data_IF_376338720262
#
_entry.id   IF_376338720262
#
_cell.length_a   1.000
_cell.length_b   1.000
_cell.length_c   1.000
_cell.angle_alpha   90.00
_cell.angle_beta   90.00
_cell.angle_gamma   90.00
#
_symmetry.space_group_name_H-M   'P 1'
#
loop_
_entity.id
_entity.type
_entity.pdbx_description
1 polymer ?
#
# COMPACT_ATOMS: atom_id res chain seq x y z
N UNK A 1 9.96 -15.06 -20.15
CA UNK A 1 9.95 -14.91 -18.49
C UNK A 1 11.47 -14.08 -17.94
N UNK A 2 11.38 -13.30 -17.14
CA UNK A 2 12.51 -12.29 -16.64
C UNK A 2 11.91 -12.04 -14.69
N UNK A 3 12.94 -13.37 -14.04
CA UNK A 3 12.86 -12.97 -12.68
C UNK A 3 14.22 -12.02 -11.93
N UNK A 4 13.85 -11.32 -11.21
CA UNK A 4 13.93 -10.39 -10.47
C UNK A 4 14.32 -10.30 -9.02
N UNK A 5 15.03 -10.31 -8.38
CA UNK A 5 15.31 -9.97 -6.87
C UNK A 5 15.91 -8.82 -6.41
N UNK A 6 15.19 -7.85 -5.47
CA UNK A 6 15.70 -6.68 -4.97
C UNK A 6 15.58 -6.64 -3.36
N UNK A 7 16.30 -5.75 -2.99
CA UNK A 7 16.39 -5.55 -1.47
C UNK A 7 16.85 -4.07 -1.13
N UNK A 8 15.96 -3.46 -1.36
CA UNK A 8 15.53 -2.00 -0.42
C UNK A 8 15.47 -1.63 1.07
N UNK A 9 16.48 -0.57 1.08
CA UNK A 9 16.44 -0.03 2.35
C UNK A 9 15.97 1.61 2.38
N UNK A 10 14.62 1.65 3.47
CA UNK A 10 13.79 2.69 3.05
C UNK A 10 13.73 3.66 4.55
N UNK A 11 14.61 4.89 4.60
CA UNK A 11 15.13 5.70 5.30
C UNK A 11 13.45 6.77 5.55
N UNK A 12 12.88 6.75 6.73
CA UNK A 12 11.82 8.07 7.02
C UNK A 12 12.79 8.75 8.10
N UNK A 13 12.40 10.39 7.51
CA UNK A 13 12.73 11.33 8.39
C UNK A 13 11.55 12.33 8.26
N UNK A 14 10.68 12.48 8.89
CA UNK A 14 9.69 13.14 8.89
C UNK A 14 9.29 14.20 10.05
N UNK A 15 9.71 15.77 9.98
CA UNK A 15 9.10 16.67 10.45
C UNK A 15 8.02 17.37 10.26
N UNK A 16 6.76 17.99 11.63
CA UNK A 16 5.73 18.47 11.16
C UNK A 16 5.73 19.20 11.79
N UNK A 17 6.26 20.90 12.04
CA UNK A 17 5.82 21.85 12.82
C UNK A 17 4.66 22.55 12.67
N UNK A 18 3.24 22.43 12.95
CA UNK A 18 2.00 23.11 12.31
C UNK A 18 1.79 24.28 13.83
N UNK A 19 1.87 23.60 14.55
CA UNK A 19 1.50 24.14 16.37
C UNK A 19 2.30 23.77 17.29
N UNK A 20 3.15 24.25 18.12
CA UNK A 20 3.88 23.63 19.08
C UNK A 20 3.42 22.32 19.98
N UNK A 21 1.59 22.23 19.93
CA UNK A 21 1.34 21.45 20.66
C UNK A 21 0.42 20.27 19.22
N UNK A 22 1.24 20.70 18.45
CA UNK A 22 0.73 19.29 17.73
C UNK A 22 2.13 19.06 16.52
N UNK A 23 3.01 19.41 17.04
CA UNK A 23 4.38 19.14 16.58
C UNK A 23 4.70 17.52 16.61
N UNK A 24 5.31 17.18 15.34
CA UNK A 24 5.55 15.46 15.14
C UNK A 24 6.30 15.13 14.61
N UNK A 25 7.84 14.35 15.22
CA UNK A 25 8.80 13.63 14.91
C UNK A 25 9.29 12.64 14.06
N UNK A 26 9.10 11.88 13.11
CA UNK A 26 8.78 10.52 13.02
C UNK A 26 10.22 10.09 11.89
N UNK A 27 11.18 9.26 12.56
CA UNK A 27 12.04 8.57 12.06
C UNK A 27 11.93 7.23 12.01
N UNK A 28 12.06 6.19 10.74
CA UNK A 28 11.70 5.51 10.32
C UNK A 28 12.93 4.58 9.68
N UNK A 29 12.88 3.08 9.88
CA UNK A 29 13.94 2.07 8.86
C UNK A 29 13.12 0.92 8.73
N UNK A 30 13.07 0.76 7.11
CA UNK A 30 12.39 -0.73 7.14
C UNK A 30 12.79 -0.74 5.72
N UNK A 31 13.15 -2.13 6.02
CA UNK A 31 13.77 -3.48 4.92
C UNK A 31 12.63 -3.87 4.17
N UNK A 32 12.86 -4.17 2.65
CA UNK A 32 11.99 -5.03 1.87
C UNK A 32 12.47 -5.56 0.60
N UNK A 33 12.18 -6.70 0.39
CA UNK A 33 12.67 -7.71 0.08
C UNK A 33 10.98 -8.08 -1.52
N UNK A 34 11.91 -7.93 -2.58
CA UNK A 34 10.53 -8.14 -3.37
C UNK A 34 11.28 -8.93 -4.73
N UNK A 35 10.60 -9.77 -5.20
CA UNK A 35 10.29 -10.79 -6.36
C UNK A 35 9.89 -9.93 -7.70
N UNK A 36 10.45 -10.03 -8.90
CA UNK A 36 9.16 -9.34 -9.92
C UNK A 36 9.63 -10.42 -11.03
N UNK A 37 8.72 -10.97 -11.59
CA UNK A 37 8.34 -11.74 -12.32
C UNK A 37 7.80 -11.00 -14.38
N UNK A 38 8.19 -10.65 -14.98
CA UNK A 38 7.76 -10.48 -15.57
C UNK A 38 7.71 -11.44 -17.19
N UNK A 39 6.51 -11.61 -17.30
CA UNK A 39 6.30 -12.70 -18.73
C UNK A 39 5.87 -11.84 -20.35
N UNK A 40 5.73 -12.50 -21.28
CA UNK A 40 5.18 -11.84 -22.17
C UNK A 40 3.76 -11.27 -21.90
N UNK A 41 2.71 -11.71 -21.31
CA UNK A 41 1.40 -11.66 -21.04
C UNK A 41 1.39 -11.14 -19.33
N UNK A 42 2.16 -11.18 -18.31
CA UNK A 42 1.92 -10.98 -17.19
C UNK A 42 3.20 -9.86 -16.57
N UNK A 43 2.67 -9.13 -15.37
CA UNK A 43 3.72 -8.50 -14.89
C UNK A 43 3.23 -9.39 -13.17
N UNK A 44 4.03 -9.41 -12.46
CA UNK A 44 3.92 -9.86 -10.83
C UNK A 44 5.22 -10.01 -10.14
N UNK A 45 4.48 -9.11 -9.15
CA UNK A 45 5.59 -8.49 -7.76
C UNK A 45 5.04 -9.19 -6.92
N UNK A 46 5.65 -9.74 -5.76
CA UNK A 46 5.61 -9.95 -4.50
C UNK A 46 6.80 -9.12 -3.30
N UNK A 47 6.18 -8.96 -2.60
CA UNK A 47 7.59 -8.24 -1.37
C UNK A 47 6.97 -8.44 0.04
N UNK A 48 8.20 -8.33 0.78
CA UNK A 48 7.89 -8.61 2.28
C UNK A 48 8.82 -7.64 2.89
N UNK A 49 7.78 -7.05 3.44
CA UNK A 49 8.61 -5.23 4.19
C UNK A 49 8.74 -5.93 5.70
N UNK A 50 9.51 -5.15 6.55
CA UNK A 50 9.27 -5.30 8.34
C UNK A 50 10.39 -4.08 8.43
N UNK A 51 9.94 -3.18 9.65
CA UNK A 51 10.90 -2.11 10.30
C UNK A 51 10.05 -1.22 11.14
N UNK A 52 10.91 -0.40 11.73
CA UNK A 52 10.45 0.48 12.85
C UNK A 52 10.60 1.86 12.68
N UNK A 53 9.31 2.36 13.42
CA UNK A 53 9.13 3.89 12.97
C UNK A 53 9.38 4.17 14.87
N UNK A 54 9.93 5.36 14.52
CA UNK A 54 9.51 5.87 16.01
C UNK A 54 10.30 7.14 16.12
N UNK A 55 9.83 8.22 17.05
CA UNK A 55 9.48 9.46 17.32
C UNK A 55 8.77 9.85 18.26
N UNK A 56 8.41 11.62 17.98
CA UNK A 56 8.13 12.35 19.58
C UNK A 56 6.44 12.49 18.26
N UNK A 57 5.37 12.52 19.69
CA UNK A 57 4.43 13.91 19.71
C UNK A 57 4.00 14.46 20.56
N UNK A 58 4.16 15.75 20.28
CA UNK A 58 4.27 16.57 21.67
C UNK A 58 5.61 16.51 22.21
N UNK A 59 5.53 16.09 23.94
CA UNK A 59 6.21 15.61 24.61
C UNK A 59 6.25 13.91 24.70
N UNK A 60 5.35 13.38 24.05
CA UNK A 60 5.50 11.67 24.52
C UNK A 60 6.05 11.16 23.21
N UNK A 61 6.78 10.28 23.30
CA UNK A 61 7.62 9.57 22.30
C UNK A 61 6.61 7.82 22.28
N UNK A 62 6.65 7.54 21.01
CA UNK A 62 6.56 6.20 20.38
C UNK A 62 7.33 5.77 19.53
N UNK A 63 7.47 4.05 19.95
CA UNK A 63 7.71 3.26 18.72
C UNK A 63 6.64 2.24 18.72
N UNK A 64 6.96 1.84 17.04
CA UNK A 64 5.99 1.51 16.44
C UNK A 64 7.00 0.18 15.58
N UNK A 65 6.54 -1.10 15.51
CA UNK A 65 6.99 -1.86 14.18
C UNK A 65 6.04 -2.27 13.67
N UNK A 66 6.29 -2.71 12.29
CA UNK A 66 5.55 -3.19 11.48
C UNK A 66 6.21 -4.53 10.36
N UNK A 67 5.63 -5.32 9.92
CA UNK A 67 5.46 -6.31 8.85
C UNK A 67 4.38 -6.51 8.33
N UNK A 68 5.24 -6.74 6.85
CA UNK A 68 4.25 -6.69 5.47
C UNK A 68 4.24 -7.63 4.42
N UNK A 69 3.42 -7.79 3.85
CA UNK A 69 3.38 -8.61 2.37
C UNK A 69 2.51 -7.70 1.67
N UNK A 70 3.17 -7.74 0.08
CA UNK A 70 2.70 -7.16 -1.04
C UNK A 70 2.67 -7.96 -2.04
N UNK A 71 1.08 -7.68 -2.61
CA UNK A 71 1.47 -8.56 -4.26
C UNK A 71 0.83 -7.85 -4.66
N UNK A 72 1.47 -7.45 -6.13
CA UNK A 72 0.69 -6.59 -7.52
C UNK A 72 0.72 -7.70 -8.43
N UNK A 73 -0.09 -7.94 -9.32
CA UNK A 73 0.32 -8.54 -10.18
C UNK A 73 -1.10 -7.97 -11.74
N UNK A 74 -0.60 -7.79 -12.71
CA UNK A 74 -1.27 -7.81 -13.57
C UNK A 74 -1.18 -8.48 -14.76
N UNK A 75 -2.19 -8.56 -15.81
CA UNK A 75 -2.34 -9.94 -16.77
C UNK A 75 -2.89 -9.10 -17.91
N UNK A 76 -2.27 -9.30 -19.07
CA UNK A 76 -2.75 -8.34 -20.01
C UNK A 76 -3.59 -9.70 -21.29
N UNK A 77 -4.71 -9.33 -22.09
CA UNK A 77 -5.66 -9.51 -23.09
C UNK A 77 -4.75 -9.15 -24.46
N UNK A 78 -3.62 -9.06 -24.44
CA UNK A 78 -3.18 -8.13 -25.69
C UNK A 78 -3.60 -6.55 -25.98
N UNK A 79 -4.30 -6.24 -26.77
CA UNK A 79 -4.63 -5.02 -26.95
C UNK A 79 -6.28 -5.01 -26.33
N UNK A 80 -6.80 -5.80 -25.85
CA UNK A 80 -7.86 -5.84 -25.45
C UNK A 80 -8.20 -5.38 -23.71
N UNK A 81 -7.14 -5.02 -23.53
CA UNK A 81 -7.07 -4.53 -21.81
C UNK A 81 -6.08 -5.28 -21.01
N UNK A 82 -6.38 -5.03 -19.68
CA UNK A 82 -6.03 -6.03 -18.90
C UNK A 82 -6.56 -6.02 -17.25
N UNK A 83 -6.09 -7.06 -16.29
CA UNK A 83 -6.96 -6.73 -15.42
C UNK A 83 -5.39 -7.18 -13.77
N UNK A 84 -5.72 -6.28 -13.20
CA UNK A 84 -4.79 -6.28 -12.23
C UNK A 84 -5.41 -6.16 -10.56
N UNK A 85 -4.45 -7.08 -10.09
CA UNK A 85 -4.84 -7.22 -8.55
C UNK A 85 -3.69 -6.37 -7.31
N UNK A 86 -3.64 -5.96 -6.75
CA UNK A 86 -3.38 -5.32 -5.63
C UNK A 86 -3.56 -6.23 -4.37
N UNK A 87 -2.74 -6.57 -3.49
CA UNK A 87 -2.68 -7.02 -1.73
C UNK A 87 -2.04 -6.92 -1.30
N UNK A 88 -2.91 -5.97 -0.17
CA UNK A 88 -1.80 -6.18 0.75
C UNK A 88 -2.38 -6.52 2.37
N UNK A 89 -0.98 -7.33 3.35
CA UNK A 89 -1.16 -7.40 4.45
C UNK A 89 -0.33 -7.11 5.46
N UNK A 90 -0.64 -6.51 6.61
CA UNK A 90 0.46 -6.06 7.05
C UNK A 90 -0.52 -6.25 8.66
N UNK A 91 0.76 -6.49 9.92
CA UNK A 91 0.22 -6.59 10.91
C UNK A 91 1.48 -5.49 11.67
N UNK A 92 0.77 -4.28 12.57
CA UNK A 92 1.59 -3.21 13.23
C UNK A 92 1.25 -3.63 14.74
N UNK A 93 2.17 -3.10 15.11
CA UNK A 93 2.33 -2.92 17.06
C UNK A 93 3.22 -1.84 17.24
N UNK A 94 2.43 -1.33 18.56
CA UNK A 94 3.13 -0.53 19.11
C UNK A 94 3.90 -1.04 20.05
N UNK A 95 4.91 -0.60 20.83
CA UNK A 95 5.84 -1.06 21.78
C UNK A 95 6.52 0.09 23.33
N UNK A 96 5.44 1.00 23.08
CA UNK A 96 5.80 1.92 24.09
C UNK A 96 4.54 2.32 25.00
N UNK A 97 3.46 1.72 24.98
CA UNK A 97 2.63 2.03 25.42
C UNK A 97 2.03 3.27 25.38
N UNK A 98 2.27 3.94 24.09
CA UNK A 98 1.86 5.28 23.92
C UNK A 98 0.68 4.89 22.45
N UNK A 99 -0.74 4.75 23.07
CA UNK A 99 -1.89 4.54 22.54
C UNK A 99 -1.92 5.39 20.68
N UNK A 100 -1.41 6.60 20.58
CA UNK A 100 -1.64 7.43 19.47
C UNK A 100 -0.21 7.19 18.71
N UNK A 101 -0.44 6.88 17.43
CA UNK A 101 1.09 7.14 16.80
C UNK A 101 0.19 7.47 15.28
N UNK A 102 1.09 8.57 15.25
CA UNK A 102 0.65 9.82 14.01
C UNK A 102 0.80 9.01 12.61
N UNK A 103 0.06 9.69 11.52
CA UNK A 103 -0.40 9.14 10.28
C UNK A 103 0.67 8.59 9.40
N UNK A 104 1.95 9.44 10.06
CA UNK A 104 3.32 9.25 8.95
C UNK A 104 3.85 8.29 9.45
N UNK A 105 3.69 7.87 10.76
CA UNK A 105 4.21 6.46 10.94
C UNK A 105 3.62 5.33 10.35
N UNK A 106 4.38 4.13 10.34
CA UNK A 106 3.74 3.01 9.43
C UNK A 106 3.16 2.85 8.46
N UNK A 107 3.73 3.93 7.71
CA UNK A 107 3.55 4.11 5.90
C UNK A 107 1.56 4.67 5.84
N UNK A 108 1.76 5.01 7.27
CA UNK A 108 -0.03 5.75 6.88
C UNK A 108 -0.68 4.55 7.19
N UNK A 109 -0.43 3.50 8.06
CA UNK A 109 -1.46 2.31 8.36
C UNK A 109 -1.48 1.86 9.66
N UNK A 110 -2.53 1.72 9.84
CA UNK A 110 -2.90 1.41 10.87
C UNK A 110 -2.70 0.74 12.49
N UNK A 111 -2.17 0.61 13.77
CA UNK A 111 -1.87 -0.37 14.26
C UNK A 111 -2.93 -1.40 13.73
N UNK A 112 -2.50 -2.97 14.41
CA UNK A 112 -2.91 -4.03 14.60
C UNK A 112 -2.86 -4.44 13.11
N UNK A 113 -3.90 -5.30 12.78
CA UNK A 113 -3.59 -6.06 11.24
C UNK A 113 -4.56 -4.96 10.06
N UNK A 114 -4.01 -5.25 8.99
CA UNK A 114 -4.40 -4.11 8.20
C UNK A 114 -4.47 -5.30 6.62
N UNK A 115 -5.73 -5.26 5.83
CA UNK A 115 -5.96 -5.91 4.94
C UNK A 115 -6.62 -4.80 3.42
N UNK A 116 -5.45 -4.88 2.60
CA UNK A 116 -5.99 -4.13 1.31
C UNK A 116 -6.26 -4.40 0.22
N UNK A 117 -6.88 -4.81 -0.41
CA UNK A 117 -7.21 -5.57 -1.85
C UNK A 117 -7.95 -4.48 -3.12
N UNK A 118 -7.11 -4.19 -4.09
CA UNK A 118 -7.35 -3.62 -4.85
C UNK A 118 -7.53 -4.14 -6.43
N UNK A 119 -8.60 -4.66 -7.09
CA UNK A 119 -8.70 -5.37 -8.17
C UNK A 119 -9.38 -4.04 -9.36
N UNK A 120 -8.32 -4.32 -10.57
CA UNK A 120 -8.91 -3.28 -11.54
C UNK A 120 -8.79 -4.32 -12.98
N UNK A 121 -10.09 -3.87 -13.97
CA UNK A 121 -10.44 -4.38 -14.94
C UNK A 121 -10.34 -2.98 -16.02
N UNK A 122 -9.27 -3.07 -17.11
CA UNK A 122 -9.82 -2.14 -18.01
C UNK A 122 -9.57 -2.92 -19.25
N UNK A 123 -10.42 -2.39 -20.27
CA UNK A 123 -11.62 -3.38 -21.21
C UNK A 123 -11.41 -2.34 -22.53
N UNK A 124 -11.01 -2.65 -23.33
CA UNK A 124 -11.11 -2.07 -24.33
C UNK A 124 -11.86 -2.82 -26.00
N UNK A 125 -13.42 -2.38 -26.08
CA UNK A 125 -14.48 -3.13 -26.88
C UNK A 125 -14.22 -2.90 -28.18
N UNK A 126 -13.89 -1.37 -28.46
CA UNK A 126 -12.90 -0.42 -29.53
C UNK A 126 -11.90 0.25 -29.72
N UNK A 127 -11.22 0.78 -30.40
CA UNK A 127 -10.41 2.07 -30.42
C UNK A 127 -10.76 3.12 -29.11
N UNK A 128 -12.39 3.60 -29.55
CA UNK A 128 -12.89 4.95 -29.11
C UNK A 128 -13.46 4.24 -27.91
N UNK A 129 -14.00 2.80 -27.90
CA UNK A 129 -14.93 2.71 -26.47
C UNK A 129 -14.19 1.76 -25.53
N UNK A 130 -13.92 2.78 -23.97
CA UNK A 130 -13.46 1.33 -23.18
C UNK A 130 -14.82 1.40 -21.73
N UNK A 131 -14.62 0.08 -21.12
CA UNK A 131 -14.97 0.25 -20.16
C UNK A 131 -13.77 0.05 -19.06
N UNK A 132 -14.00 -0.05 -17.62
CA UNK A 132 -13.05 0.54 -16.62
C UNK A 132 -13.88 -0.02 -15.13
N UNK A 133 -13.36 -0.66 -14.51
CA UNK A 133 -13.99 -1.31 -13.47
C UNK A 133 -12.96 -1.49 -12.05
N UNK A 134 -13.06 -0.87 -10.84
CA UNK A 134 -12.30 -1.28 -10.09
C UNK A 134 -13.05 -1.71 -8.92
N UNK A 135 -12.27 -2.52 -7.87
CA UNK A 135 -13.28 -2.96 -6.47
C UNK A 135 -11.89 -2.83 -5.44
N UNK A 136 -11.96 -1.99 -4.38
CA UNK A 136 -11.08 -1.73 -2.97
C UNK A 136 -12.21 -2.37 -1.94
N UNK A 137 -11.55 -3.55 -1.13
CA UNK A 137 -11.79 -3.82 0.08
C UNK A 137 -10.73 -3.28 0.81
N UNK A 138 -11.11 -3.01 2.05
CA UNK A 138 -9.93 -2.31 2.90
C UNK A 138 -10.42 -2.73 4.36
N UNK A 139 -9.59 -3.34 5.26
CA UNK A 139 -10.11 -3.67 6.49
C UNK A 139 -8.91 -3.23 7.56
N UNK A 140 -9.56 -2.16 8.30
CA UNK A 140 -8.18 -2.15 9.65
C UNK A 140 -9.00 -1.72 10.82
N UNK A 141 -8.22 -0.94 11.89
CA UNK A 141 -8.59 0.08 13.04
C UNK A 141 -9.66 0.90 12.71
N UNK A 142 -9.74 1.75 11.88
CA UNK A 142 -10.10 2.56 11.64
C UNK A 142 -11.36 2.47 10.27
N UNK A 143 -11.06 1.39 9.28
CA UNK A 143 -12.23 0.86 8.55
C UNK A 143 -12.18 -0.57 8.50
N UNK A 144 -13.47 -1.07 9.28
CA UNK A 144 -13.74 -2.17 9.35
C UNK A 144 -14.88 -2.69 8.35
N UNK A 145 -14.37 -3.85 7.36
CA UNK A 145 -15.05 -4.16 6.29
C UNK A 145 -15.59 -3.16 5.52
N UNK A 146 -14.95 -1.99 4.49
CA UNK A 146 -15.22 -1.30 3.75
C UNK A 146 -15.13 -1.86 2.63
N UNK A 147 -15.90 -1.74 1.66
CA UNK A 147 -16.50 -2.38 -0.11
C UNK A 147 -16.66 -1.55 -0.70
N UNK A 148 -16.04 -0.62 -2.02
CA UNK A 148 -16.05 -0.07 -3.01
C UNK A 148 -16.24 -0.28 -4.26
N UNK A 149 -17.14 -0.09 -5.04
CA UNK A 149 -17.25 -0.58 -6.07
C UNK A 149 -16.98 0.71 -7.61
N UNK A 150 -16.30 0.59 -8.26
CA UNK A 150 -16.39 1.91 -9.21
C UNK A 150 -16.26 1.19 -10.83
N UNK A 151 -17.32 1.51 -11.55
CA UNK A 151 -17.16 1.83 -12.70
C UNK A 151 -17.12 2.96 -13.48
N UNK A 152 -16.46 2.93 -14.94
CA UNK A 152 -16.68 3.67 -15.98
C UNK A 152 -16.50 3.56 -17.44
N UNK A 153 -17.43 4.02 -17.78
CA UNK A 153 -17.53 3.84 -19.37
C UNK A 153 -17.24 4.99 -20.10
N UNK A 154 -16.38 5.22 -21.27
CA UNK A 154 -16.10 5.91 -22.49
C UNK A 154 -15.89 5.90 -23.86
N UNK A 155 -17.10 6.76 -23.79
CA UNK A 155 -16.92 6.76 -25.62
C UNK A 155 -16.23 7.70 -26.03
N UNK A 156 -15.90 7.78 -27.40
CA UNK A 156 -15.12 8.96 -27.80
C UNK A 156 -15.90 9.33 -29.38
N UNK A 157 -15.98 10.07 -29.26
CA UNK A 157 -17.23 10.79 -30.66
C UNK A 157 -16.41 11.54 -31.60
#
# INVERSE_FOLDING_TARGET
>A
SNLKLERYHHIRDVESNFLIERSRKVKGSWNEISFTLNEKRSESEFSIKYGVDHGRVVSNSFIAQGIGINYSGRLFFGELGSVMLNFDLSENKELSNFQYIPPEALNGQTLGKNIAVNTSLNYFIKKDISFSMSVNYLDNLRYNNLFTIMGEFRAYL
#
